data_IF_338285886093
#
_entry.id   IF_338285886093
#
_cell.length_a   1.000
_cell.length_b   1.000
_cell.length_c   1.000
_cell.angle_alpha   90.00
_cell.angle_beta   90.00
_cell.angle_gamma   90.00
#
_symmetry.space_group_name_H-M   'P 1'
#
loop_
_entity.id
_entity.type
_entity.pdbx_description
1 polymer ?
#
# COMPACT_ATOMS: atom_id res chain seq x y z
N UNK A 1 27.88 -16.32 -1.36
CA UNK A 1 27.54 -15.81 -0.21
C UNK A 1 26.39 -15.94 -0.29
N UNK A 2 24.89 -16.47 0.03
CA UNK A 2 23.79 -16.17 -0.16
C UNK A 2 23.46 -15.61 0.69
N UNK A 3 22.77 -14.21 0.78
CA UNK A 3 21.90 -13.07 1.67
C UNK A 3 20.81 -13.93 2.05
N UNK A 4 20.94 -13.88 3.26
CA UNK A 4 19.80 -14.91 4.39
C UNK A 4 18.81 -13.85 4.14
N UNK A 5 17.82 -14.08 4.31
CA UNK A 5 15.98 -14.18 4.29
C UNK A 5 15.97 -13.35 5.45
N UNK A 6 16.32 -12.19 5.94
CA UNK A 6 15.90 -11.17 7.56
C UNK A 6 14.89 -11.52 7.86
N UNK A 7 14.00 -10.77 6.68
CA UNK A 7 12.55 -10.40 6.58
C UNK A 7 12.05 -11.53 7.06
N UNK A 8 12.15 -12.35 6.72
CA UNK A 8 10.94 -13.73 7.02
C UNK A 8 11.37 -14.71 8.41
N UNK A 9 12.57 -14.17 9.17
CA UNK A 9 12.46 -14.25 10.64
C UNK A 9 11.65 -13.91 11.24
N UNK A 10 11.50 -14.53 12.21
CA UNK A 10 10.66 -14.20 13.98
C UNK A 10 11.62 -12.87 14.12
N UNK A 11 10.29 -11.59 14.82
CA UNK A 11 11.24 -10.68 15.24
C UNK A 11 10.72 -10.77 16.61
N UNK A 12 12.22 -11.09 17.65
CA UNK A 12 12.33 -11.34 18.91
C UNK A 12 11.81 -9.86 19.98
N UNK A 13 12.17 -8.89 19.05
CA UNK A 13 12.35 -7.12 19.75
C UNK A 13 11.05 -6.89 20.50
N UNK A 14 9.79 -7.77 20.61
CA UNK A 14 8.61 -7.23 21.25
C UNK A 14 8.13 -6.32 20.56
N UNK A 15 8.45 -5.20 19.43
CA UNK A 15 7.78 -4.01 19.40
C UNK A 15 7.23 -4.07 18.15
N UNK A 16 6.27 -3.54 18.19
CA UNK A 16 5.16 -3.77 16.95
C UNK A 16 5.40 -1.94 16.46
N UNK A 17 4.84 -2.04 15.25
CA UNK A 17 4.76 -0.91 14.19
C UNK A 17 3.88 -0.70 13.82
N UNK A 18 3.07 0.69 14.26
CA UNK A 18 1.15 0.96 13.88
C UNK A 18 1.48 1.50 12.60
N UNK A 19 2.58 1.73 11.57
CA UNK A 19 2.23 1.73 10.36
C UNK A 19 3.74 1.46 9.43
N UNK A 20 3.29 0.81 8.76
CA UNK A 20 4.48 0.61 7.63
C UNK A 20 3.80 0.38 6.19
N UNK A 21 4.22 0.99 5.32
CA UNK A 21 4.07 0.40 3.88
C UNK A 21 4.77 1.87 3.15
N UNK A 22 3.88 2.16 1.91
CA UNK A 22 4.51 3.39 1.17
C UNK A 22 3.57 4.49 1.26
N UNK A 23 4.73 5.91 0.91
CA UNK A 23 3.97 7.10 1.28
C UNK A 23 4.20 7.76 -0.29
N UNK A 24 4.00 8.79 -0.35
CA UNK A 24 3.79 9.66 -1.57
C UNK A 24 3.65 9.39 -2.78
N UNK A 25 3.19 7.89 -2.97
CA UNK A 25 2.98 7.20 -4.06
C UNK A 25 2.08 7.70 -4.79
N UNK A 26 2.48 8.31 -6.42
CA UNK A 26 1.83 8.86 -7.62
C UNK A 26 1.19 7.78 -8.02
N UNK A 27 -0.12 7.93 -8.57
CA UNK A 27 -1.17 6.92 -8.67
C UNK A 27 -2.34 7.63 -9.59
N UNK A 28 -2.45 6.94 -11.61
CA UNK A 28 -3.72 7.33 -11.76
C UNK A 28 -4.63 7.27 -11.20
N UNK A 29 -5.90 8.11 -11.04
CA UNK A 29 -7.18 7.72 -10.52
C UNK A 29 -8.67 7.78 -11.26
N UNK A 30 -9.97 7.68 -11.44
CA UNK A 30 -10.80 7.91 -11.74
C UNK A 30 -12.03 8.74 -10.74
N UNK A 31 -12.06 9.85 -10.80
CA UNK A 31 -13.21 10.27 -9.89
C UNK A 31 -14.35 10.50 -10.67
N UNK A 32 -15.85 10.45 -9.71
CA UNK A 32 -16.70 10.98 -10.05
C UNK A 32 -16.66 12.30 -9.55
N UNK A 33 -17.19 13.06 -10.37
CA UNK A 33 -17.52 14.88 -10.39
C UNK A 33 -19.34 14.90 -9.52
N UNK A 34 -19.27 16.08 -9.25
CA UNK A 34 -20.80 16.45 -8.81
C UNK A 34 -21.96 16.76 -9.81
N UNK A 35 -21.41 16.60 -10.80
CA UNK A 35 -22.21 15.95 -11.93
C UNK A 35 -22.95 15.17 -12.81
N UNK A 36 -21.82 13.79 -12.35
CA UNK A 36 -22.11 12.50 -12.14
C UNK A 36 -21.32 12.34 -13.40
N UNK A 37 -20.01 13.03 -13.82
CA UNK A 37 -19.07 13.42 -14.93
C UNK A 37 -17.58 12.24 -13.99
N UNK A 38 -17.06 11.73 -15.03
CA UNK A 38 -16.38 10.91 -15.01
C UNK A 38 -14.74 11.83 -15.16
N UNK A 39 -14.00 11.89 -14.03
CA UNK A 39 -12.41 13.06 -14.57
C UNK A 39 -11.18 11.81 -14.37
N UNK A 40 -10.58 12.15 -15.31
CA UNK A 40 -9.24 10.93 -15.01
C UNK A 40 -8.04 12.33 -14.52
N UNK A 41 -7.14 11.91 -13.23
CA UNK A 41 -6.69 12.96 -12.56
C UNK A 41 -5.40 11.61 -11.71
N UNK A 42 -4.33 12.15 -11.16
CA UNK A 42 -3.17 11.54 -10.71
C UNK A 42 -3.61 11.84 -9.21
N UNK A 43 -3.48 11.10 -8.36
CA UNK A 43 -3.42 11.16 -6.84
C UNK A 43 -2.16 10.72 -6.14
N UNK A 44 -2.03 11.60 -4.98
CA UNK A 44 -0.76 10.85 -4.02
C UNK A 44 -1.18 10.24 -2.86
N UNK A 45 -1.43 9.11 -2.86
CA UNK A 45 -1.29 8.01 -2.07
C UNK A 45 -0.30 7.36 -1.10
N UNK A 46 -0.78 7.65 0.35
CA UNK A 46 -0.21 6.21 1.17
C UNK A 46 -1.01 5.52 1.96
N UNK A 47 -0.01 4.22 1.86
CA UNK A 47 -0.40 3.05 2.07
C UNK A 47 -0.26 2.15 3.37
N UNK A 48 -0.63 1.95 4.09
CA UNK A 48 -0.06 1.63 5.47
C UNK A 48 -0.90 0.02 5.84
N UNK A 49 -0.36 -0.64 6.77
CA UNK A 49 -1.03 -1.55 7.37
C UNK A 49 -0.03 -1.83 9.13
N UNK A 50 -0.55 -2.03 9.86
CA UNK A 50 -0.22 -2.78 11.01
C UNK A 50 1.01 -3.97 11.24
N UNK A 51 1.89 -3.49 12.23
CA UNK A 51 3.04 -4.99 11.56
C UNK A 51 2.87 -5.56 13.45
N UNK A 52 2.64 -6.36 13.51
CA UNK A 52 2.63 -7.36 14.28
C UNK A 52 3.82 -7.41 14.76
N UNK A 53 4.28 -7.53 16.28
CA UNK A 53 5.98 -7.75 16.87
C UNK A 53 6.68 -8.82 16.57
N UNK A 54 5.43 -10.13 15.76
CA UNK A 54 6.44 -11.22 15.94
C UNK A 54 6.84 -11.00 14.05
N UNK A 55 6.68 -9.96 13.18
CA UNK A 55 6.46 -10.32 11.98
C UNK A 55 8.16 -9.06 12.12
N UNK A 56 9.28 -9.19 11.20
CA UNK A 56 10.04 -8.58 10.77
C UNK A 56 10.23 -7.43 9.58
N UNK A 57 8.97 -7.47 8.91
CA UNK A 57 8.58 -6.58 7.63
C UNK A 57 7.21 -7.35 6.96
N UNK A 58 7.08 -6.37 6.16
CA UNK A 58 6.26 -6.11 4.87
C UNK A 58 6.34 -6.53 3.53
N UNK A 59 5.95 -6.74 2.68
CA UNK A 59 6.14 -7.28 1.28
C UNK A 59 5.42 -6.00 0.56
N UNK A 60 6.96 -4.75 0.42
CA UNK A 60 6.73 -3.53 -0.08
C UNK A 60 5.94 -3.15 -1.74
N UNK A 61 6.26 -4.56 -2.10
CA UNK A 61 5.58 -4.83 -3.90
C UNK A 61 4.14 -4.75 -3.62
N UNK A 62 3.62 -5.87 -2.38
CA UNK A 62 2.26 -5.87 -2.39
C UNK A 62 1.10 -4.49 -2.26
N UNK A 63 1.17 -3.69 -1.89
CA UNK A 63 1.35 -2.58 -2.00
C UNK A 63 0.65 -2.43 -3.33
N UNK A 64 1.43 -2.12 -4.18
CA UNK A 64 1.56 -1.70 -5.65
C UNK A 64 0.61 -2.73 -6.29
N UNK A 65 0.69 -4.37 -5.94
CA UNK A 65 0.09 -5.13 -6.88
C UNK A 65 -1.23 -4.97 -6.29
N UNK A 66 -1.56 -5.01 -5.41
CA UNK A 66 -3.06 -4.54 -4.96
C UNK A 66 -3.93 -3.68 -5.40
N UNK A 67 -3.07 -2.52 -5.44
CA UNK A 67 -3.54 -1.11 -6.33
C UNK A 67 -4.15 -1.12 -8.04
N UNK A 68 -2.89 -1.97 -8.34
CA UNK A 68 -2.94 -2.49 -9.80
C UNK A 68 -4.17 -3.60 -10.28
N UNK A 69 -4.29 -4.61 -9.32
CA UNK A 69 -5.70 -5.29 -9.26
C UNK A 69 -6.61 -4.83 -9.30
N UNK A 70 -7.15 -3.42 -8.43
CA UNK A 70 -8.38 -2.85 -8.21
C UNK A 70 -8.09 -1.60 -9.30
N UNK A 71 -7.49 -1.20 -10.11
CA UNK A 71 -7.15 -0.44 -10.66
C UNK A 71 -8.80 -0.02 -11.71
N UNK A 72 -8.86 -1.06 -12.50
CA UNK A 72 -10.05 -1.41 -13.49
C UNK A 72 -11.21 -0.82 -12.56
N UNK A 73 -11.19 -1.31 -11.54
CA UNK A 73 -12.73 -1.12 -10.66
C UNK A 73 -12.71 0.59 -9.70
N UNK A 74 -11.69 1.34 -9.80
CA UNK A 74 -11.67 2.58 -8.68
C UNK A 74 -12.32 3.41 -9.51
N UNK A 75 -13.83 3.73 -9.49
CA UNK A 75 -14.45 5.03 -9.53
C UNK A 75 -14.69 5.49 -7.80
N UNK A 76 -13.35 6.93 -7.49
CA UNK A 76 -13.74 7.51 -6.11
C UNK A 76 -15.10 8.27 -6.26
N UNK A 77 -16.26 7.57 -5.22
CA UNK A 77 -17.34 8.46 -5.42
C UNK A 77 -17.05 9.65 -3.88
N UNK A 78 -17.51 10.83 -4.10
CA UNK A 78 -16.73 11.74 -3.32
C UNK A 78 -17.68 12.28 -2.17
#
# INVERSE_FOLDING_TARGET
>A
MTIPDIQSQTDERKINIDKVGVKSLRYPILVEDRQNQVQHTVANLNLYVDLPHHRRGTHMSRFVQVLNNYHQDMIIDQ
#
